data_IF_457240423878
#
_entry.id   IF_457240423878
#
_cell.length_a   1.000
_cell.length_b   1.000
_cell.length_c   1.000
_cell.angle_alpha   90.00
_cell.angle_beta   90.00
_cell.angle_gamma   90.00
#
_symmetry.space_group_name_H-M   'P 1'
#
loop_
_entity.id
_entity.type
_entity.pdbx_description
1 polymer ?
#
# COMPACT_ATOMS: atom_id res chain seq x y z
N UNK A 1 -0.38 45.61 -11.08
CA UNK A 1 0.53 44.36 -10.89
C UNK A 1 -0.43 43.25 -11.47
N UNK A 2 0.79 42.39 -12.32
CA UNK A 2 0.86 41.04 -12.79
C UNK A 2 -0.57 40.45 -12.68
N UNK A 3 -1.80 40.17 -13.18
CA UNK A 3 -2.62 38.93 -12.65
C UNK A 3 -1.74 37.56 -12.99
N UNK A 4 -2.06 37.01 -11.54
CA UNK A 4 -0.88 35.35 -11.13
C UNK A 4 -2.27 34.39 -11.60
N UNK A 5 -2.03 33.73 -13.45
CA UNK A 5 -2.71 32.95 -13.97
C UNK A 5 -2.85 31.52 -13.35
N UNK A 6 -3.91 31.03 -12.54
CA UNK A 6 -4.17 29.70 -11.77
C UNK A 6 -4.67 28.67 -13.32
N UNK A 7 -4.22 28.05 -13.16
CA UNK A 7 -5.18 26.58 -13.62
C UNK A 7 -6.57 26.53 -13.29
N UNK A 8 -7.54 26.48 -14.07
CA UNK A 8 -8.74 25.99 -13.50
C UNK A 8 -8.74 24.70 -12.59
N UNK A 9 -9.77 24.83 -11.82
CA UNK A 9 -9.42 23.96 -10.65
C UNK A 9 -10.39 23.62 -10.14
N UNK A 10 -11.39 22.21 -10.90
CA UNK A 10 -12.52 21.61 -11.04
C UNK A 10 -12.52 20.31 -10.12
N UNK A 11 -12.65 19.97 -9.11
CA UNK A 11 -12.95 18.64 -8.29
C UNK A 11 -14.06 17.91 -8.39
N UNK A 12 -14.69 19.01 -8.69
CA UNK A 12 -16.32 17.79 -8.77
C UNK A 12 -16.64 17.73 -10.09
N UNK A 13 -15.76 16.89 -10.96
CA UNK A 13 -16.13 17.28 -12.72
C UNK A 13 -16.75 15.97 -12.83
N UNK A 14 -17.50 15.75 -13.59
CA UNK A 14 -18.55 15.18 -13.99
C UNK A 14 -17.71 14.56 -15.08
N UNK A 15 -17.86 13.19 -14.96
CA UNK A 15 -17.34 12.14 -16.23
C UNK A 15 -18.21 11.38 -16.78
N UNK A 16 -18.29 11.59 -18.28
CA UNK A 16 -19.80 10.85 -18.68
C UNK A 16 -19.76 9.31 -19.21
N UNK A 17 -18.07 8.91 -19.38
CA UNK A 17 -17.77 7.30 -19.14
C UNK A 17 -17.03 7.00 -18.49
N UNK A 18 -16.70 5.52 -18.06
CA UNK A 18 -15.82 5.08 -17.15
C UNK A 18 -14.50 4.98 -17.76
N UNK A 19 -13.77 5.88 -17.24
CA UNK A 19 -12.13 6.03 -17.41
C UNK A 19 -11.53 4.30 -17.28
N UNK A 20 -10.64 3.65 -18.02
CA UNK A 20 -9.73 2.38 -18.04
C UNK A 20 -8.81 2.94 -16.50
N UNK A 21 -9.26 2.44 -15.60
CA UNK A 21 -8.53 2.75 -14.84
C UNK A 21 -6.72 2.13 -14.87
N UNK A 22 -6.51 1.04 -15.51
CA UNK A 22 -5.81 1.05 -16.35
C UNK A 22 -4.38 1.15 -16.94
N UNK A 23 -5.58 2.54 -17.24
CA UNK A 23 -4.33 3.69 -18.33
C UNK A 23 -3.38 4.64 -17.28
N UNK A 24 -4.40 4.70 -15.98
CA UNK A 24 -3.98 5.24 -14.91
C UNK A 24 -2.55 4.66 -14.00
N UNK A 25 -2.46 3.90 -14.17
CA UNK A 25 -1.75 2.86 -13.35
C UNK A 25 -0.42 2.77 -14.56
N UNK A 26 0.91 3.11 -14.52
CA UNK A 26 2.45 3.01 -14.83
C UNK A 26 2.50 1.60 -15.38
N UNK A 27 3.04 1.32 -16.81
CA UNK A 27 3.57 0.05 -17.34
C UNK A 27 4.52 -1.02 -16.32
N UNK A 28 5.19 -0.09 -15.51
CA UNK A 28 6.54 -0.68 -14.85
C UNK A 28 5.84 -1.08 -13.07
N UNK A 29 4.47 -0.85 -12.84
CA UNK A 29 4.25 -0.77 -11.69
C UNK A 29 4.70 -1.99 -11.03
N UNK A 30 4.47 -2.47 -9.45
CA UNK A 30 4.71 -3.89 -9.03
C UNK A 30 2.98 -4.78 -9.68
N UNK A 31 2.19 -3.76 -9.46
CA UNK A 31 0.83 -4.14 -9.35
C UNK A 31 0.41 -5.14 -10.64
N UNK A 32 1.25 -4.59 -11.78
CA UNK A 32 0.85 -5.52 -13.06
C UNK A 32 1.70 -6.77 -13.35
N UNK A 33 2.75 -6.80 -12.45
CA UNK A 33 3.87 -7.98 -12.40
C UNK A 33 2.80 -8.63 -11.39
N UNK A 34 2.58 -8.45 -10.64
CA UNK A 34 1.48 -9.66 -9.57
C UNK A 34 0.62 -9.69 -10.45
N UNK A 35 -0.26 -9.27 -11.34
CA UNK A 35 -1.46 -9.39 -11.79
C UNK A 35 -1.00 -10.60 -13.00
N UNK A 36 -0.13 -10.66 -13.82
CA UNK A 36 0.67 -11.26 -14.68
C UNK A 36 0.90 -12.71 -13.81
N UNK A 37 1.49 -12.51 -13.16
CA UNK A 37 2.29 -13.79 -12.11
C UNK A 37 0.81 -14.52 -11.36
N UNK A 38 -0.01 -13.90 -11.02
CA UNK A 38 -1.03 -14.91 -10.46
C UNK A 38 -1.95 -15.41 -11.43
N UNK A 39 -2.27 -14.42 -12.62
CA UNK A 39 -2.91 -15.34 -13.83
C UNK A 39 -2.03 -16.43 -14.69
N UNK A 40 -1.28 -16.77 -14.36
CA UNK A 40 -0.14 -17.78 -14.72
C UNK A 40 -0.13 -18.71 -14.03
N UNK A 41 -0.59 -19.00 -12.37
CA UNK A 41 -0.31 -19.48 -11.62
C UNK A 41 -1.60 -20.82 -11.54
N UNK A 42 -1.16 -21.94 -11.70
CA UNK A 42 -2.39 -23.40 -11.18
C UNK A 42 -2.73 -23.36 -9.99
N UNK A 43 -4.22 -22.87 -10.13
CA UNK A 43 -5.25 -22.65 -8.81
C UNK A 43 -5.94 -23.72 -8.39
N UNK A 44 -5.87 -24.69 -8.95
CA UNK A 44 -6.80 -26.10 -8.83
C UNK A 44 -6.74 -26.13 -7.36
N UNK A 45 -5.82 -26.88 -6.29
CA UNK A 45 -5.86 -26.82 -5.16
C UNK A 45 -6.93 -25.80 -4.63
N UNK A 46 -7.00 -24.21 -4.97
CA UNK A 46 -7.41 -23.33 -3.94
C UNK A 46 -9.20 -23.24 -4.59
N UNK A 47 -9.33 -23.73 -5.91
CA UNK A 47 -11.15 -23.81 -6.51
C UNK A 47 -10.92 -25.14 -5.69
N UNK A 48 -10.70 -26.45 -5.56
CA UNK A 48 -11.55 -27.74 -4.96
C UNK A 48 -11.89 -26.82 -3.37
N UNK A 49 -11.32 -25.85 -2.92
CA UNK A 49 -11.94 -25.31 -1.16
C UNK A 49 -13.06 -24.58 -1.42
N UNK A 50 -14.11 -25.00 -2.80
CA UNK A 50 -15.00 -24.26 -2.56
C UNK A 50 -16.05 -25.15 -3.28
N UNK A 51 -17.43 -25.13 -2.67
CA UNK A 51 -18.82 -26.20 -3.25
C UNK A 51 -19.69 -25.33 -4.28
N UNK A 52 -20.20 -26.14 -5.25
CA UNK A 52 -21.34 -25.60 -5.97
C UNK A 52 -21.71 -25.23 -6.04
N UNK A 53 -22.63 -25.45 -4.58
CA UNK A 53 -23.92 -24.77 -4.08
C UNK A 53 -23.96 -23.42 -3.02
N UNK A 54 -24.80 -22.77 -3.12
CA UNK A 54 -24.92 -21.80 -2.06
C UNK A 54 -24.70 -20.20 -3.26
N UNK A 55 -24.48 -19.30 -1.99
CA UNK A 55 -23.88 -18.00 -3.06
C UNK A 55 -22.87 -18.01 -3.67
N UNK A 56 -23.07 -17.33 -5.06
CA UNK A 56 -21.94 -16.95 -5.77
C UNK A 56 -20.52 -16.60 -5.28
N UNK A 57 -19.52 -16.92 -4.88
CA UNK A 57 -18.54 -16.14 -4.19
C UNK A 57 -17.82 -15.59 -4.75
N UNK A 58 -16.67 -14.59 -4.35
CA UNK A 58 -15.64 -13.66 -5.30
C UNK A 58 -14.97 -14.45 -5.52
N UNK A 59 -14.63 -14.56 -6.82
CA UNK A 59 -13.34 -15.10 -8.05
C UNK A 59 -11.97 -14.88 -6.85
N UNK A 60 -11.79 -16.49 -6.54
CA UNK A 60 -10.60 -16.88 -5.88
C UNK A 60 -9.58 -16.16 -6.27
N UNK A 61 -8.92 -15.93 -7.66
CA UNK A 61 -7.75 -15.73 -7.81
C UNK A 61 -7.63 -13.92 -7.86
N UNK A 62 -9.12 -13.34 -7.67
CA UNK A 62 -9.02 -11.87 -7.84
C UNK A 62 -8.88 -11.73 -5.89
N UNK A 63 -9.16 -12.37 -5.61
CA UNK A 63 -9.03 -12.57 -3.74
C UNK A 63 -7.54 -12.51 -3.17
N UNK A 64 -6.65 -13.73 -3.99
CA UNK A 64 -5.68 -13.76 -4.20
C UNK A 64 -4.89 -12.58 -4.43
N UNK A 65 -5.30 -12.42 -5.59
CA UNK A 65 -4.47 -10.99 -6.30
C UNK A 65 -4.46 -9.81 -5.12
N UNK A 66 -5.60 -9.40 -3.98
CA UNK A 66 -5.61 -8.54 -3.47
C UNK A 66 -5.02 -9.14 -2.23
N UNK A 67 -5.17 -10.00 -1.31
CA UNK A 67 -4.24 -10.42 -0.37
C UNK A 67 -2.72 -10.10 -0.69
N UNK A 68 -2.25 -10.93 -1.55
CA UNK A 68 -0.89 -10.96 -1.86
C UNK A 68 -0.25 -9.75 -2.23
N UNK A 69 -0.76 -8.97 -3.08
CA UNK A 69 -0.13 -7.19 -2.97
C UNK A 69 -0.96 -7.04 -1.68
N UNK A 70 -1.67 -6.78 -0.73
CA UNK A 70 -1.52 -6.32 0.53
C UNK A 70 -0.43 -6.80 1.71
N UNK A 71 0.58 -8.11 1.44
CA UNK A 71 1.35 -8.75 1.92
C UNK A 71 2.65 -7.58 1.28
N UNK A 72 3.03 -7.94 0.00
CA UNK A 72 3.95 -7.01 -0.57
C UNK A 72 3.71 -5.61 0.09
N UNK A 73 3.12 -4.75 0.28
CA UNK A 73 2.83 -3.97 0.37
C UNK A 73 2.81 -3.88 2.55
N UNK A 74 3.22 -4.63 2.95
CA UNK A 74 3.23 -4.89 4.26
C UNK A 74 2.01 -4.64 5.09
N UNK A 75 0.83 -4.74 4.38
CA UNK A 75 -0.86 -4.28 5.19
C UNK A 75 -1.45 -5.92 5.44
N UNK A 76 -1.68 -5.62 6.44
CA UNK A 76 -1.91 -7.36 6.84
C UNK A 76 -3.30 -7.15 7.94
N UNK A 77 -3.88 -6.29 7.85
CA UNK A 77 -5.39 -6.01 8.60
C UNK A 77 -6.27 -5.96 7.96
N UNK A 78 -7.11 -6.80 7.76
CA UNK A 78 -8.52 -6.89 6.68
C UNK A 78 -9.04 -6.12 6.39
N UNK A 79 -9.60 -5.40 7.76
CA UNK A 79 -10.31 -3.73 7.79
C UNK A 79 -9.29 -2.63 6.80
N UNK A 80 -8.12 -2.91 7.17
CA UNK A 80 -7.43 -1.64 5.78
C UNK A 80 -7.65 -2.27 4.61
N UNK A 81 -7.05 -3.27 3.74
CA UNK A 81 -7.53 -4.08 3.13
C UNK A 81 -8.63 -3.22 2.54
N UNK A 82 -9.93 -4.62 3.09
CA UNK A 82 -10.91 -2.78 2.52
C UNK A 82 -11.43 -1.73 2.44
N UNK A 83 -10.46 -0.84 3.45
CA UNK A 83 -10.47 0.34 3.21
C UNK A 83 -9.59 0.51 1.97
N UNK A 84 -8.51 0.01 1.72
CA UNK A 84 -7.93 0.59 0.03
C UNK A 84 -8.49 -0.09 -1.07
N UNK A 85 -9.49 -1.23 -0.96
CA UNK A 85 -10.79 -1.07 -1.78
C UNK A 85 -11.39 -0.32 -2.37
N UNK A 86 -11.67 0.56 -1.47
CA UNK A 86 -12.61 1.71 -1.70
C UNK A 86 -12.04 3.07 -1.97
N UNK A 87 -10.39 2.82 -1.64
CA UNK A 87 -9.81 4.26 -2.12
C UNK A 87 -8.74 4.24 -2.77
N UNK A 88 -7.63 2.94 -2.90
CA UNK A 88 -6.48 3.02 -3.88
C UNK A 88 -6.79 2.37 -4.95
N UNK A 89 -6.17 3.15 -5.95
CA UNK A 89 -6.09 2.71 -7.54
C UNK A 89 -5.95 0.95 -7.85
N UNK A 90 -5.06 0.96 -7.27
CA UNK A 90 -4.23 -0.13 -7.58
C UNK A 90 -5.17 -1.22 -7.21
N UNK A 91 -5.80 -1.57 -5.78
CA UNK A 91 -6.41 -2.56 -5.14
C UNK A 91 -7.43 -2.88 -5.91
N UNK A 92 -8.27 -1.31 -6.58
CA UNK A 92 -9.18 -1.36 -7.08
C UNK A 92 -9.32 -1.85 -8.82
N UNK A 93 -7.93 -1.52 -9.33
CA UNK A 93 -7.59 -2.44 -10.55
C UNK A 93 -7.71 -3.71 -10.51
N UNK A 94 -6.98 -3.93 -9.40
CA UNK A 94 -7.15 -5.51 -8.84
C UNK A 94 -8.69 -6.55 -8.44
N UNK A 95 -9.16 -6.04 -8.20
CA UNK A 95 -10.49 -6.43 -7.35
C UNK A 95 -11.42 -6.35 -8.90
N UNK A 96 -11.11 -5.57 -9.92
CA UNK A 96 -11.90 -5.15 -11.14
C UNK A 96 -13.42 -4.39 -10.40
N UNK A 97 -13.45 -3.78 -9.29
CA UNK A 97 -13.98 -2.57 -8.92
C UNK A 97 -15.21 -3.51 -7.53
N UNK A 98 -14.85 -4.62 -7.50
CA UNK A 98 -15.29 -5.53 -6.58
C UNK A 98 -14.78 -5.59 -5.15
N UNK A 99 -15.64 -5.74 -4.06
CA UNK A 99 -15.36 -4.22 -2.68
C UNK A 99 -15.88 -6.09 -1.93
N UNK A 100 -15.27 -6.55 -1.46
CA UNK A 100 -15.24 -7.62 -0.59
C UNK A 100 -15.25 -7.00 0.90
N UNK A 101 -16.07 -7.26 1.70
CA UNK A 101 -16.08 -7.02 2.98
C UNK A 101 -14.88 -7.24 3.99
N UNK A 102 -14.37 -6.75 4.76
CA UNK A 102 -13.26 -7.28 5.53
C UNK A 102 -13.78 -8.75 6.37
N UNK A 103 -14.96 -8.81 6.50
CA UNK A 103 -15.45 -10.46 7.11
C UNK A 103 -15.14 -11.66 6.07
N UNK A 104 -15.35 -10.92 4.59
CA UNK A 104 -15.43 -12.04 3.47
C UNK A 104 -13.69 -12.31 3.69
N UNK A 105 -13.07 -11.04 3.18
CA UNK A 105 -11.26 -11.39 3.40
C UNK A 105 -10.86 -12.10 4.53
N UNK A 106 -11.06 -12.05 5.54
CA UNK A 106 -10.74 -12.99 6.76
C UNK A 106 -11.35 -14.39 6.36
N UNK A 107 -12.56 -14.55 5.88
CA UNK A 107 -12.86 -15.98 5.48
C UNK A 107 -12.52 -16.59 4.30
N UNK A 108 -11.81 -15.77 3.74
CA UNK A 108 -11.05 -16.29 2.24
C UNK A 108 -9.76 -16.69 3.20
N UNK A 109 -8.83 -15.64 3.72
CA UNK A 109 -7.58 -16.03 4.22
C UNK A 109 -7.67 -17.51 4.88
N UNK A 110 -8.41 -17.38 5.82
CA UNK A 110 -8.69 -18.77 6.97
C UNK A 110 -9.11 -19.93 5.80
N UNK A 111 -9.75 -19.73 4.80
CA UNK A 111 -10.28 -21.18 4.33
C UNK A 111 -8.62 -21.34 3.27
N UNK A 112 -8.19 -20.43 3.03
CA UNK A 112 -6.25 -20.65 1.53
C UNK A 112 -5.52 -20.35 2.58
N UNK A 113 -5.29 -20.38 3.84
CA UNK A 113 -4.17 -19.85 4.74
C UNK A 113 -3.11 -20.89 4.63
N UNK A 114 -2.84 -22.03 4.13
CA UNK A 114 -2.33 -23.19 3.87
C UNK A 114 -1.60 -22.63 2.40
N UNK A 115 -2.29 -22.50 1.62
CA UNK A 115 -1.79 -22.29 0.04
C UNK A 115 -1.28 -20.67 0.05
N UNK A 116 -2.22 -20.05 0.65
CA UNK A 116 -1.69 -18.42 0.87
C UNK A 116 0.13 -18.42 1.13
N UNK A 117 -0.02 -19.25 2.14
CA UNK A 117 1.77 -19.08 2.82
C UNK A 117 2.59 -20.10 2.30
N UNK A 118 2.04 -20.83 1.18
CA UNK A 118 2.94 -21.76 0.41
C UNK A 118 3.19 -20.43 -1.35
N UNK A 119 2.38 -20.11 -1.68
CA UNK A 119 2.16 -19.49 -3.14
C UNK A 119 3.08 -17.94 -2.94
N UNK A 120 2.89 -17.09 -1.78
CA UNK A 120 3.53 -16.68 -1.22
C UNK A 120 5.07 -16.33 -0.84
N UNK A 121 5.67 -17.98 -0.20
CA UNK A 121 6.91 -18.04 -0.20
C UNK A 121 7.46 -18.44 -1.82
N UNK A 122 6.56 -19.21 -2.51
CA UNK A 122 7.45 -19.95 -3.68
C UNK A 122 7.53 -18.50 -4.70
N UNK A 123 6.89 -16.77 -4.59
CA UNK A 123 6.81 -16.08 -5.18
C UNK A 123 8.33 -15.21 -4.83
N UNK A 124 8.13 -15.23 -3.27
CA UNK A 124 9.44 -14.29 -2.56
C UNK A 124 10.58 -15.11 -3.39
N UNK A 125 10.70 -16.59 -3.29
CA UNK A 125 11.65 -17.20 -3.46
C UNK A 125 12.13 -17.19 -5.20
N UNK A 126 11.08 -17.18 -6.04
CA UNK A 126 11.65 -16.83 -7.55
C UNK A 126 12.11 -15.29 -7.85
N UNK A 127 11.48 -14.66 -7.35
CA UNK A 127 11.68 -12.93 -7.30
C UNK A 127 13.10 -12.81 -6.50
N UNK A 128 13.56 -13.31 -5.53
CA UNK A 128 14.63 -13.42 -4.99
C UNK A 128 15.64 -14.17 -6.21
N UNK A 129 15.75 -15.35 -6.49
CA UNK A 129 16.53 -16.10 -7.30
C UNK A 129 16.86 -15.02 -8.87
N UNK A 130 15.88 -14.47 -9.22
CA UNK A 130 15.88 -13.70 -10.12
C UNK A 130 16.71 -12.60 -10.08
N UNK A 131 16.79 -11.90 -8.46
CA UNK A 131 17.39 -10.75 -8.53
C UNK A 131 16.66 -9.63 -8.35
N UNK A 132 15.28 -9.54 -8.78
CA UNK A 132 14.23 -8.75 -8.46
C UNK A 132 13.50 -8.50 -7.17
N UNK A 133 14.19 -8.92 -6.13
CA UNK A 133 14.12 -8.59 -4.90
C UNK A 133 14.85 -8.74 -4.14
N UNK A 134 15.47 -7.58 -3.53
CA UNK A 134 16.83 -7.68 -2.58
C UNK A 134 15.46 -7.93 -1.01
N UNK A 135 16.22 -8.87 0.00
CA UNK A 135 15.43 -9.12 0.82
C UNK A 135 16.80 -8.31 2.18
N UNK A 136 17.67 -7.78 1.66
CA UNK A 136 18.73 -6.89 2.70
C UNK A 136 18.25 -6.07 2.40
N UNK A 137 18.01 -5.06 3.77
CA UNK A 137 17.53 -4.12 3.79
C UNK A 137 18.47 -2.98 3.55
N UNK A 138 18.28 -2.13 2.34
CA UNK A 138 18.61 -1.36 2.17
C UNK A 138 18.17 0.21 2.43
N UNK A 139 18.78 0.83 3.45
CA UNK A 139 18.38 2.41 4.08
C UNK A 139 19.41 2.88 2.45
N UNK A 140 18.61 3.94 1.64
CA UNK A 140 19.07 4.46 0.93
C UNK A 140 18.80 6.26 1.19
N UNK A 141 20.01 6.48 1.70
CA UNK A 141 20.87 7.79 2.18
C UNK A 141 21.94 7.89 1.18
N UNK A 142 22.15 8.84 0.30
CA UNK A 142 22.72 9.32 -0.53
C UNK A 142 23.93 8.41 -1.37
N UNK A 143 23.94 7.21 -1.98
CA UNK A 143 25.14 6.25 -2.49
C UNK A 143 25.70 6.32 -4.06
N UNK A 144 26.73 7.10 -4.51
CA UNK A 144 27.24 7.40 -5.82
C UNK A 144 27.67 6.02 -6.25
N UNK A 145 26.54 5.46 -7.20
CA UNK A 145 27.38 3.77 -7.99
C UNK A 145 28.63 3.69 -8.49
N UNK A 146 29.97 2.93 -7.90
CA UNK A 146 30.63 2.92 -9.46
C UNK A 146 30.39 1.58 -9.87
N UNK A 147 30.91 1.48 -11.41
CA UNK A 147 30.86 -0.03 -12.26
C UNK A 147 31.58 -0.99 -11.88
N UNK A 148 30.38 -1.79 -11.24
CA UNK A 148 30.86 -3.32 -10.72
C UNK A 148 31.59 -4.36 -11.90
N UNK A 149 32.92 -4.44 -12.14
CA UNK A 149 33.53 -5.70 -13.06
C UNK A 149 34.37 -6.21 -12.35
N UNK A 150 34.39 -7.03 -11.66
CA UNK A 150 35.36 -7.99 -10.80
C UNK A 150 35.31 -9.61 -11.43
N UNK A 151 36.72 -9.72 -11.70
CA UNK A 151 37.33 -11.26 -12.35
C UNK A 151 36.89 -12.67 -11.24
N UNK A 152 36.18 -12.29 -9.97
CA UNK A 152 35.82 -13.51 -8.98
C UNK A 152 34.53 -13.66 -8.61
N UNK A 153 33.71 -13.92 -9.58
CA UNK A 153 32.29 -14.38 -9.42
C UNK A 153 32.05 -15.54 -8.91
N UNK A 154 32.76 -16.38 -7.98
CA UNK A 154 32.15 -17.64 -7.64
C UNK A 154 31.49 -16.65 -6.15
N UNK A 155 30.63 -17.90 -5.61
CA UNK A 155 29.96 -17.62 -4.84
C UNK A 155 29.75 -18.96 -4.36
N UNK A 156 30.24 -19.10 -2.94
CA UNK A 156 30.39 -20.57 -2.20
C UNK A 156 29.27 -21.10 -1.93
N UNK A 157 28.92 -22.02 -2.28
CA UNK A 157 27.42 -23.12 -2.37
C UNK A 157 27.33 -23.55 -0.56
N UNK A 158 27.89 -23.28 0.68
CA UNK A 158 27.93 -23.12 1.89
C UNK A 158 27.44 -21.38 2.20
N UNK A 159 27.71 -20.45 1.43
CA UNK A 159 27.31 -18.85 1.72
C UNK A 159 25.53 -19.15 1.07
N UNK A 160 25.17 -19.78 0.22
CA UNK A 160 24.08 -19.65 -0.81
C UNK A 160 22.90 -20.43 0.38
N UNK A 161 23.71 -21.33 0.75
CA UNK A 161 22.86 -22.76 1.79
C UNK A 161 22.58 -21.90 2.79
N UNK A 162 23.60 -21.01 3.51
CA UNK A 162 22.98 -20.04 4.74
C UNK A 162 22.49 -18.93 4.57
N UNK A 163 21.97 -18.46 3.04
CA UNK A 163 21.32 -17.37 2.82
C UNK A 163 19.94 -18.08 3.00
N UNK A 164 19.79 -19.10 2.09
CA UNK A 164 18.71 -19.56 1.54
C UNK A 164 18.56 -20.10 3.11
N UNK A 165 18.57 -20.60 4.46
CA UNK A 165 18.14 -20.61 5.57
C UNK A 165 17.22 -19.19 6.31
N UNK A 166 18.14 -18.21 6.15
CA UNK A 166 18.05 -17.16 6.46
C UNK A 166 16.88 -16.40 5.69
N UNK A 167 16.75 -16.30 4.81
CA UNK A 167 15.40 -16.37 3.72
C UNK A 167 14.12 -16.64 4.05
N UNK A 168 14.15 -18.27 4.36
CA UNK A 168 13.11 -18.92 4.53
C UNK A 168 12.58 -18.24 6.33
N UNK A 169 13.71 -18.08 7.02
CA UNK A 169 13.65 -17.66 8.43
C UNK A 169 12.87 -16.33 8.57
N UNK A 170 12.98 -15.32 7.90
CA UNK A 170 12.48 -14.27 7.56
C UNK A 170 11.39 -14.41 6.99
N UNK A 171 10.33 -15.47 5.98
CA UNK A 171 9.86 -15.63 5.58
C UNK A 171 8.52 -16.28 6.55
N UNK A 172 9.18 -16.39 7.42
CA UNK A 172 8.41 -17.09 8.93
C UNK A 172 7.78 -16.32 9.49
N UNK A 173 9.20 -15.02 10.02
CA UNK A 173 8.63 -14.24 10.74
C UNK A 173 7.44 -13.45 10.27
N UNK A 174 7.87 -12.89 9.09
CA UNK A 174 6.81 -11.94 8.00
C UNK A 174 5.25 -12.73 8.50
N UNK A 175 5.44 -14.02 8.24
CA UNK A 175 4.06 -14.86 8.09
C UNK A 175 3.51 -15.17 9.57
N UNK A 176 4.67 -14.90 10.90
CA UNK A 176 3.92 -14.93 12.26
C UNK A 176 3.44 -13.31 12.21
N UNK A 177 4.02 -12.47 11.97
CA UNK A 177 3.53 -11.21 12.43
C UNK A 177 1.80 -10.66 11.51
N UNK A 178 2.22 -11.49 10.31
CA UNK A 178 0.62 -11.26 9.78
C UNK A 178 -0.25 -11.99 10.67
N UNK A 179 0.28 -13.42 10.89
CA UNK A 179 -1.54 -14.02 12.46
C UNK A 179 -0.96 -13.02 13.71
N UNK A 180 -0.23 -12.56 14.35
CA UNK A 180 -0.37 -11.56 15.21
C UNK A 180 -1.25 -10.10 14.90
N UNK A 181 -1.56 -9.65 13.53
CA UNK A 181 -2.15 -8.32 13.04
C UNK A 181 -3.55 -9.04 13.00
N UNK A 182 -3.76 -10.07 12.19
CA UNK A 182 -4.83 -10.58 12.06
C UNK A 182 -6.05 -10.99 13.44
N UNK A 183 -4.94 -10.76 14.65
CA UNK A 183 -5.33 -11.13 15.75
C UNK A 183 -6.02 -10.19 16.86
N UNK A 184 -4.98 -8.63 16.21
CA UNK A 184 -5.68 -7.59 16.69
C UNK A 184 -6.58 -6.90 16.10
N UNK A 185 -7.03 -7.36 14.72
CA UNK A 185 -7.76 -6.66 14.04
C UNK A 185 -9.02 -7.37 14.33
N UNK A 186 -9.20 -8.73 15.00
CA UNK A 186 -10.32 -9.20 15.73
C UNK A 186 -11.10 -8.71 16.59
N UNK A 187 -10.03 -8.31 17.60
CA UNK A 187 -10.18 -7.55 18.99
C UNK A 187 -10.66 -5.83 18.35
N UNK A 188 -10.36 -5.64 17.54
CA UNK A 188 -10.73 -3.80 17.75
C UNK A 188 -11.97 -3.88 17.22
N UNK A 189 -12.89 -2.77 18.42
CA UNK A 189 -13.88 -2.28 18.16
C UNK A 189 -13.31 -0.83 17.25
N UNK A 190 -14.42 -0.53 16.04
CA UNK A 190 -14.24 1.13 15.26
C UNK A 190 -15.24 1.38 15.72
N UNK A 191 -14.56 2.93 16.34
CA UNK A 191 -15.57 4.09 16.81
C UNK A 191 -15.79 5.08 15.61
N UNK A 192 -16.77 5.08 14.78
CA UNK A 192 -16.74 6.13 14.09
C UNK A 192 -17.02 7.48 14.01
N UNK A 193 -16.47 8.19 14.24
CA UNK A 193 -16.70 9.68 14.40
C UNK A 193 -17.78 10.82 12.84
N UNK A 194 -18.49 11.06 13.54
CA UNK A 194 -19.22 11.80 12.20
C UNK A 194 -19.23 13.01 12.24
N UNK A 195 -18.96 13.82 10.96
CA UNK A 195 -18.62 15.29 10.80
C UNK A 195 -20.07 15.50 9.95
N UNK A 196 -20.33 16.43 10.73
CA UNK A 196 -21.56 17.23 10.00
C UNK A 196 -20.93 18.42 9.24
N UNK A 197 -22.21 19.37 8.34
CA UNK A 197 -22.08 20.44 7.38
C UNK A 197 -21.70 22.00 8.69
N UNK A 198 -22.48 21.80 9.63
CA UNK A 198 -22.13 22.38 10.15
C UNK A 198 -20.99 22.64 11.05
N UNK A 199 -20.46 21.93 11.49
CA UNK A 199 -19.06 21.52 12.73
C UNK A 199 -18.05 21.82 11.19
N UNK A 200 -18.15 21.68 10.18
CA UNK A 200 -17.09 21.85 8.87
C UNK A 200 -16.48 23.26 8.75
N UNK A 201 -17.73 24.52 8.91
CA UNK A 201 -18.18 25.72 8.53
C UNK A 201 -17.49 26.15 10.05
N UNK A 202 -18.00 25.89 11.15
CA UNK A 202 -17.35 26.53 12.13
C UNK A 202 -15.66 26.25 12.28
N UNK A 203 -15.22 25.09 11.79
CA UNK A 203 -13.89 24.53 11.92
C UNK A 203 -13.31 25.81 11.26
N UNK A 204 -13.78 26.01 9.66
CA UNK A 204 -13.17 26.79 8.85
C UNK A 204 -13.26 28.04 8.92
N UNK A 205 -13.91 28.72 9.84
CA UNK A 205 -14.26 30.18 10.85
C UNK A 205 -12.56 30.21 11.75
N UNK A 206 -12.80 29.36 12.64
CA UNK A 206 -11.89 29.05 13.50
C UNK A 206 -10.24 29.25 12.54
N UNK A 207 -10.21 28.27 11.82
CA UNK A 207 -8.87 27.98 10.97
C UNK A 207 -8.63 29.65 10.22
N UNK A 208 -9.70 30.17 9.82
CA UNK A 208 -9.20 31.96 9.59
C UNK A 208 -8.79 32.61 10.37
N UNK A 209 -9.65 32.63 11.66
CA UNK A 209 -9.51 33.88 12.56
C UNK A 209 -7.78 33.27 13.01
N UNK A 210 -7.27 32.05 13.26
CA UNK A 210 -6.39 31.79 13.69
C UNK A 210 -4.95 31.67 12.52
N UNK A 211 -5.38 31.54 10.94
CA UNK A 211 -4.17 31.92 10.18
C UNK A 211 -3.88 33.79 10.13
N UNK A 212 -5.37 34.12 10.61
CA UNK A 212 -4.92 35.78 10.17
C UNK A 212 -4.24 36.41 11.37
N UNK A 213 -4.45 35.71 12.97
CA UNK A 213 -3.46 36.32 14.13
C UNK A 213 -2.44 35.74 13.65
N UNK A 214 -1.85 34.67 13.41
CA UNK A 214 -0.91 34.24 13.24
C UNK A 214 0.34 35.10 11.93
N UNK A 215 -0.33 35.64 10.99
CA UNK A 215 0.12 36.61 9.78
C UNK A 215 0.35 38.05 10.46
N UNK A 216 -0.29 38.29 11.64
CA UNK A 216 0.01 39.83 12.15
C UNK A 216 0.87 40.45 12.90
N UNK A 217 1.26 38.67 14.02
CA UNK A 217 2.09 38.86 14.85
C UNK A 217 3.77 37.79 14.26
N UNK A 218 3.51 38.04 12.84
CA UNK A 218 4.73 37.53 11.49
C UNK A 218 5.25 38.84 11.64
N UNK A 219 4.31 40.15 11.17
CA UNK A 219 4.15 41.51 10.80
C UNK A 219 5.06 42.32 11.96
N UNK A 220 4.38 42.24 12.69
CA UNK A 220 5.04 42.89 14.25
C UNK A 220 6.48 42.08 14.31
N UNK A 221 6.73 40.67 14.45
CA UNK A 221 8.00 40.78 15.18
C UNK A 221 8.79 41.32 13.43
N UNK A 222 8.74 41.63 12.16
CA UNK A 222 9.20 41.77 11.23
C UNK A 222 9.58 43.01 11.63
N UNK A 223 8.68 43.74 11.90
CA UNK A 223 8.93 45.16 11.92
C UNK A 223 9.77 45.41 13.09
N UNK A 224 9.99 44.50 14.48
CA UNK A 224 10.63 44.98 15.56
C UNK A 224 12.31 44.34 15.06
N UNK A 225 12.44 43.72 14.39
CA UNK A 225 13.30 43.33 13.86
C UNK A 225 14.10 44.34 12.67
N UNK A 226 13.67 45.40 11.93
CA UNK A 226 13.98 46.52 10.90
C UNK A 226 14.15 47.62 11.84
N UNK A 227 13.46 47.93 13.60
CA UNK A 227 13.77 48.91 13.95
C UNK A 227 15.33 49.12 14.43
N UNK A 228 16.16 50.72 14.04
CA UNK A 228 17.35 50.60 14.32
C UNK A 228 17.60 50.34 15.52
N UNK A 229 18.69 49.43 15.87
CA UNK A 229 18.82 49.42 17.54
C UNK A 229 19.60 51.04 17.55
N UNK A 230 19.00 51.47 18.57
CA UNK A 230 19.34 52.94 19.02
C UNK A 230 20.50 53.25 19.76
N UNK A 231 21.90 53.12 19.27
CA UNK A 231 22.83 54.01 19.43
C UNK A 231 23.12 54.97 20.83
N UNK A 232 23.63 54.12 21.67
CA UNK A 232 24.09 55.15 23.20
C UNK A 232 25.10 56.00 22.54
#
# INVERSE_FOLDING_TARGET
MTKVHFRSYIHKKMILFPQRIDKDIAEDNPVRLLDALVDNLILDNVYKLYKPSGRKPYHPQMMLKVILYAYMNNIYSCRRIESLLKRDIHFIYLAGYEQPDFITINRFRNRVKKEINNIFTQVVLVLAAKGLISLDVEYIDGTKIESKANKYTFVWKRTVEKNRAKLQEQIRTLLLQVDDVIAQDNAAKTEGVEFTAALLDEISEELNKSLESSLSLRQKKRSRLLEPRKTA
#
